data_IF_659662854199
#
_entry.id   IF_659662854199
#
_cell.length_a   1.000
_cell.length_b   1.000
_cell.length_c   1.000
_cell.angle_alpha   90.00
_cell.angle_beta   90.00
_cell.angle_gamma   90.00
#
_symmetry.space_group_name_H-M   'P 1'
#
loop_
_entity.id
_entity.type
_entity.pdbx_description
1 polymer ?
#
# COMPACT_ATOMS: atom_id res chain seq x y z
N UNK A 1 7.46 -13.52 8.57
CA UNK A 1 7.18 -13.50 7.57
C UNK A 1 5.79 -14.54 6.83
N UNK A 2 4.64 -13.21 6.48
CA UNK A 2 3.65 -14.17 5.64
C UNK A 2 3.26 -13.91 4.53
N UNK A 3 2.60 -14.69 3.56
CA UNK A 3 2.25 -13.93 2.54
C UNK A 3 0.78 -14.28 2.72
N UNK A 4 -0.45 -13.48 2.23
CA UNK A 4 -1.86 -13.58 2.24
C UNK A 4 -2.26 -13.96 1.29
N UNK A 5 -2.77 -15.11 1.66
CA UNK A 5 -3.07 -16.02 0.69
C UNK A 5 -4.46 -16.17 -0.24
N UNK A 6 -4.82 -16.38 -1.42
CA UNK A 6 -5.60 -16.15 -2.32
C UNK A 6 -6.23 -14.99 -2.80
N UNK A 7 -5.28 -13.90 -2.32
CA UNK A 7 -5.38 -12.41 -3.09
C UNK A 7 -5.44 -12.66 -4.83
N UNK A 8 -5.33 -14.12 -5.59
CA UNK A 8 -5.04 -13.82 -6.68
C UNK A 8 -4.29 -12.93 -7.55
N UNK A 9 -3.49 -13.28 -7.72
CA UNK A 9 -2.99 -12.14 -8.56
C UNK A 9 -3.33 -10.72 -8.61
N UNK A 10 -3.77 -9.83 -7.32
CA UNK A 10 -4.52 -9.24 -7.33
C UNK A 10 -5.69 -8.61 -8.43
N UNK A 11 -6.09 -9.51 -8.84
CA UNK A 11 -7.62 -9.23 -9.48
C UNK A 11 -8.91 -9.07 -9.18
N UNK A 12 -8.80 -9.33 -7.36
CA UNK A 12 -9.64 -9.02 -7.00
C UNK A 12 -10.41 -7.60 -7.05
N UNK A 13 -11.44 -6.75 -6.78
CA UNK A 13 -11.67 -5.37 -6.05
C UNK A 13 -10.93 -5.45 -4.52
N UNK A 14 -10.74 -4.19 -4.33
CA UNK A 14 -9.78 -3.56 -3.39
C UNK A 14 -10.65 -4.26 -2.06
N UNK A 15 -11.72 -3.66 -2.35
CA UNK A 15 -13.07 -4.04 -0.49
C UNK A 15 -12.59 -5.57 -0.51
N UNK A 16 -12.87 -6.70 -1.45
CA UNK A 16 -12.67 -8.03 -1.35
C UNK A 16 -11.38 -8.36 -1.39
N UNK A 17 -10.61 -8.04 -1.37
CA UNK A 17 -9.02 -8.29 -1.31
C UNK A 17 -8.74 -7.52 0.66
N UNK A 18 -9.02 -6.80 0.55
CA UNK A 18 -9.11 -6.20 2.71
C UNK A 18 -9.76 -7.11 3.00
N UNK A 19 -11.53 -7.06 2.93
CA UNK A 19 -11.68 -8.19 3.85
C UNK A 19 -11.17 -9.64 4.12
N UNK A 20 -10.70 -9.91 2.66
CA UNK A 20 -9.66 -11.35 3.11
C UNK A 20 -8.68 -11.63 3.55
N UNK A 21 -7.83 -10.18 3.64
CA UNK A 21 -6.40 -9.49 4.22
C UNK A 21 -6.95 -9.81 5.95
N UNK A 22 -8.01 -9.15 6.28
CA UNK A 22 -8.38 -8.76 7.42
C UNK A 22 -9.21 -9.92 8.14
N UNK A 23 -9.44 -10.94 7.51
CA UNK A 23 -9.97 -12.54 8.12
C UNK A 23 -8.32 -13.10 8.10
N UNK A 24 -7.86 -12.88 7.48
CA UNK A 24 -6.37 -14.10 7.28
C UNK A 24 -5.40 -13.32 8.92
N UNK A 25 -5.43 -12.00 9.48
CA UNK A 25 -5.44 -11.35 10.02
C UNK A 25 -5.92 -12.12 11.45
N UNK A 26 -6.94 -12.38 11.46
CA UNK A 26 -7.70 -12.33 12.79
C UNK A 26 -7.87 -14.11 12.79
N UNK A 27 -7.98 -14.72 11.59
CA UNK A 27 -7.66 -16.75 11.83
C UNK A 27 -6.40 -17.07 12.19
N UNK A 28 -5.29 -16.05 11.99
CA UNK A 28 -3.68 -16.72 12.01
C UNK A 28 -3.77 -15.85 13.03
N UNK A 29 -4.59 -15.22 13.97
CA UNK A 29 -4.51 -14.45 15.57
C UNK A 29 -2.80 -13.47 15.43
N UNK A 30 -2.83 -12.70 14.50
CA UNK A 30 -1.53 -11.34 13.99
C UNK A 30 -1.61 -10.34 15.25
N UNK A 31 -0.64 -9.93 15.40
CA UNK A 31 -0.84 -8.87 16.29
C UNK A 31 0.67 -8.15 15.46
N UNK A 32 0.38 -6.56 16.12
CA UNK A 32 1.24 -5.69 15.80
C UNK A 32 2.08 -5.84 14.05
N UNK A 33 1.24 -6.47 13.03
CA UNK A 33 1.34 -6.27 11.96
C UNK A 33 2.25 -5.04 11.11
N UNK A 34 3.35 -5.38 10.19
CA UNK A 34 3.74 -4.22 9.43
C UNK A 34 3.31 -4.57 7.98
N UNK A 35 2.56 -4.31 7.54
CA UNK A 35 2.13 -4.39 5.88
C UNK A 35 3.33 -4.21 5.30
N UNK A 36 3.38 -4.71 4.23
CA UNK A 36 4.43 -4.75 3.51
C UNK A 36 3.78 -4.57 1.53
N UNK A 37 3.23 -3.95 0.90
CA UNK A 37 2.69 -3.88 -0.17
C UNK A 37 3.10 -3.26 -1.44
N UNK A 38 2.68 -3.90 -2.55
CA UNK A 38 3.49 -2.97 -3.95
C UNK A 38 1.84 -2.71 -4.43
N UNK A 39 2.25 -1.18 -5.06
CA UNK A 39 0.97 -0.56 -6.06
C UNK A 39 -0.47 -0.99 -5.48
N UNK A 40 -1.26 -1.46 -5.71
CA UNK A 40 -2.39 -2.13 -5.28
C UNK A 40 -2.99 -2.49 -3.80
N UNK A 41 -2.02 -3.12 -3.24
CA UNK A 41 -1.69 -3.42 -2.14
C UNK A 41 -1.33 -2.55 -1.39
N UNK A 42 -1.07 -1.66 -1.81
CA UNK A 42 -1.16 -0.33 -0.64
C UNK A 42 -2.50 0.28 -0.11
N UNK A 43 -3.44 0.37 -1.33
CA UNK A 43 -4.84 0.76 -1.22
C UNK A 43 -5.60 -0.09 -0.66
N UNK A 44 -5.55 -1.75 -0.93
CA UNK A 44 -6.02 -2.92 0.36
C UNK A 44 -5.79 -2.41 1.83
N UNK A 45 -4.01 -2.46 2.07
CA UNK A 45 -3.60 -2.36 3.39
C UNK A 45 -4.02 -1.05 4.23
N UNK A 46 -3.76 0.26 3.08
CA UNK A 46 -5.34 1.29 3.72
C UNK A 46 -6.29 0.79 4.44
N UNK A 47 -7.03 0.22 3.64
CA UNK A 47 -8.78 -0.47 3.72
C UNK A 47 -8.48 -0.68 4.69
N UNK A 48 -7.32 -1.91 5.00
CA UNK A 48 -7.76 -3.12 6.08
C UNK A 48 -7.24 -2.06 7.76
N UNK A 49 -6.19 -1.23 7.25
CA UNK A 49 -5.87 -0.61 8.37
C UNK A 49 -6.93 0.48 9.48
N UNK A 50 -8.47 0.99 7.90
CA UNK A 50 -9.84 1.87 8.30
C UNK A 50 -10.50 0.60 9.09
N UNK A 51 -10.47 -0.30 8.99
CA UNK A 51 -11.29 -0.99 9.62
C UNK A 51 -11.14 -1.76 10.68
N UNK A 52 -11.84 -2.42 11.45
CA UNK A 52 -11.46 -2.97 12.80
C UNK A 52 -10.67 -4.02 12.49
N UNK A 53 -10.25 -4.76 12.03
CA UNK A 53 -8.53 -5.47 11.83
C UNK A 53 -7.28 -4.39 12.21
N UNK A 54 -7.60 -2.96 11.49
CA UNK A 54 -6.78 -2.12 11.84
C UNK A 54 -5.66 -1.99 12.77
N UNK A 55 -6.55 -2.26 14.00
CA UNK A 55 -5.74 -2.61 15.20
C UNK A 55 -4.85 -3.26 15.60
N UNK A 56 -4.88 -4.39 14.63
CA UNK A 56 -4.03 -5.62 15.17
C UNK A 56 -2.80 -5.04 13.57
N UNK A 57 -2.95 -4.01 12.94
CA UNK A 57 -1.43 -3.69 12.27
C UNK A 57 -1.25 -2.56 12.97
N UNK A 58 0.49 -2.23 13.29
CA UNK A 58 1.41 -1.33 13.75
C UNK A 58 1.28 -0.24 12.76
N UNK A 59 1.64 -0.91 11.13
CA UNK A 59 1.50 0.19 10.02
C UNK A 59 1.71 -0.75 8.80
N UNK A 60 2.47 -0.04 7.85
CA UNK A 60 2.13 -0.47 6.64
C UNK A 60 3.39 0.66 5.22
N UNK A 61 4.36 -0.38 4.93
CA UNK A 61 5.74 0.14 3.79
C UNK A 61 4.71 -0.04 2.44
N UNK A 62 4.27 1.12 1.59
CA UNK A 62 3.40 0.70 0.19
C UNK A 62 4.09 1.16 -0.34
N UNK A 63 4.85 0.18 -1.06
CA UNK A 63 5.51 0.22 -2.05
C UNK A 63 5.11 1.02 -4.03
N UNK A 64 4.90 1.66 -4.75
CA UNK A 64 4.31 2.52 -5.77
C UNK A 64 2.87 2.27 -5.99
N UNK A 65 2.37 3.01 -4.80
CA UNK A 65 1.17 2.67 -4.41
C UNK A 65 0.43 3.91 -5.18
N UNK A 66 -1.01 4.11 -5.97
CA UNK A 66 -1.81 5.01 -6.81
C UNK A 66 -2.66 5.36 -5.52
N UNK A 67 -1.82 5.92 -4.67
CA UNK A 67 -3.03 6.47 -3.41
C UNK A 67 -3.50 7.38 -3.96
N UNK A 68 -3.59 8.26 -5.02
CA UNK A 68 -4.63 9.38 -5.83
C UNK A 68 -4.86 8.89 -7.02
N UNK A 69 -4.90 7.60 -7.37
CA UNK A 69 -5.16 6.86 -8.66
C UNK A 69 -3.70 7.19 -9.45
N UNK A 70 -4.23 6.76 -11.25
CA UNK A 70 -3.56 6.84 -11.75
C UNK A 70 -4.44 7.40 -13.11
N UNK A 71 -3.64 8.60 -13.86
CA UNK A 71 -4.68 9.17 -15.31
C UNK A 71 -3.97 7.93 -16.19
N UNK A 72 -3.65 7.26 -16.53
CA UNK A 72 -3.02 6.10 -17.06
C UNK A 72 -4.07 4.83 -16.92
N UNK A 73 -4.59 4.89 -16.20
CA UNK A 73 -5.57 3.56 -15.38
C UNK A 73 -6.49 3.22 -16.38
N UNK A 74 -6.92 4.99 -16.94
CA UNK A 74 -8.45 4.41 -18.23
C UNK A 74 -7.65 3.90 -19.73
N UNK A 75 -6.39 3.93 -20.07
CA UNK A 75 -5.83 3.40 -21.52
C UNK A 75 -5.01 1.87 -20.97
N UNK A 76 -4.82 1.63 -19.52
CA UNK A 76 -5.14 -0.04 -19.23
C UNK A 76 -6.19 -0.49 -19.70
N UNK A 77 -5.83 -2.12 -20.62
CA UNK A 77 -6.32 -2.97 -20.89
C UNK A 77 -6.81 -3.91 -19.60
N UNK A 78 -7.90 -3.70 -19.16
CA UNK A 78 -8.30 -4.29 -18.51
C UNK A 78 -9.45 -3.49 -17.08
N UNK A 79 -10.50 -4.79 -16.65
CA UNK A 79 -12.05 -3.90 -15.70
C UNK A 79 -10.78 -3.57 -14.12
N UNK A 80 -10.14 -4.57 -13.61
CA UNK A 80 -9.38 -4.22 -12.74
C UNK A 80 -8.06 -2.91 -12.48
N UNK A 81 -7.83 -2.37 -13.59
CA UNK A 81 -6.90 -1.03 -13.79
C UNK A 81 -7.55 0.00 -14.16
N UNK A 82 -9.13 -0.15 -14.52
CA UNK A 82 -9.95 1.31 -14.49
C UNK A 82 -10.43 1.52 -13.09
N UNK A 83 -10.64 0.64 -12.27
CA UNK A 83 -10.76 0.82 -10.57
C UNK A 83 -9.68 1.71 -10.09
N UNK A 84 -8.76 2.09 -10.86
CA UNK A 84 -7.41 3.28 -10.33
C UNK A 84 -7.71 4.75 -11.14
N UNK A 85 -8.89 4.55 -12.04
CA UNK A 85 -9.21 5.89 -12.19
C UNK A 85 -9.36 6.91 -11.17
N UNK A 86 -8.44 8.19 -11.14
CA UNK A 86 -8.60 9.38 -10.26
C UNK A 86 -10.58 9.87 -10.01
N UNK A 87 -11.32 9.47 -11.17
CA UNK A 87 -12.59 9.38 -10.59
C UNK A 87 -13.55 7.99 -10.35
N UNK A 88 -12.61 7.47 -9.69
CA UNK A 88 -13.01 6.30 -9.10
C UNK A 88 -13.69 6.42 -7.67
N UNK A 89 -15.20 6.29 -7.35
CA UNK A 89 -15.66 6.83 -6.29
C UNK A 89 -15.05 6.15 -4.94
N UNK A 90 -14.77 4.93 -4.93
CA UNK A 90 -14.26 4.07 -3.83
C UNK A 90 -12.91 4.69 -3.86
N UNK A 91 -11.95 4.77 -4.82
CA UNK A 91 -10.65 5.58 -4.68
C UNK A 91 -10.71 6.81 -3.96
N UNK A 92 -11.53 7.18 -4.60
CA UNK A 92 -11.55 9.05 -3.75
C UNK A 92 -11.93 9.16 -2.07
N UNK A 93 -13.28 8.08 -2.13
CA UNK A 93 -13.34 7.95 -0.97
C UNK A 93 -12.28 7.75 0.19
N UNK A 94 -11.30 6.43 -0.16
CA UNK A 94 -10.13 6.15 0.67
C UNK A 94 -9.12 7.04 0.87
N UNK A 95 -9.01 7.89 -0.61
CA UNK A 95 -8.21 8.91 -0.17
C UNK A 95 -8.51 9.78 0.62
N UNK A 96 -9.86 10.64 0.70
CA UNK A 96 -10.38 10.57 1.78
C UNK A 96 -9.87 10.99 3.09
N UNK A 97 -9.76 9.16 3.37
CA UNK A 97 -10.02 8.63 4.84
C UNK A 97 -8.28 9.22 5.20
N UNK A 98 -7.99 9.80 6.07
CA UNK A 98 -6.78 10.31 6.50
C UNK A 98 -5.95 9.61 7.75
N UNK A 99 -7.31 9.17 8.32
CA UNK A 99 -6.89 8.74 10.00
C UNK A 99 -5.77 7.67 10.76
N UNK A 100 -5.40 7.36 8.95
CA UNK A 100 -4.48 6.18 9.15
C UNK A 100 -2.98 6.69 8.30
N UNK A 101 -3.40 7.42 7.66
CA UNK A 101 -1.72 8.03 7.04
C UNK A 101 -0.86 8.49 7.48
N UNK A 102 -0.83 8.78 9.22
CA UNK A 102 0.60 8.74 9.66
C UNK A 102 1.47 7.39 10.05
N UNK A 103 1.14 6.28 9.96
CA UNK A 103 1.12 4.92 9.84
C UNK A 103 1.59 4.10 8.71
N UNK A 104 2.13 5.08 7.58
CA UNK A 104 2.23 4.67 6.03
C UNK A 104 3.11 5.32 6.11
N UNK A 105 4.07 4.23 5.54
CA UNK A 105 5.03 4.95 5.00
C UNK A 105 5.20 4.79 3.16
N UNK A 106 4.86 5.22 2.29
CA UNK A 106 5.36 5.55 0.96
C UNK A 106 6.42 5.65 0.41
N UNK A 107 7.10 4.19 -0.33
CA UNK A 107 8.45 4.36 -1.07
C UNK A 107 7.52 4.30 -2.64
N UNK A 108 8.65 5.59 -3.14
CA UNK A 108 8.15 5.69 -4.85
C UNK A 108 9.32 5.85 -5.15
N UNK A 109 9.28 5.69 -6.80
CA UNK A 109 10.36 5.71 -7.71
C UNK A 109 10.52 7.56 -7.98
N UNK A 110 10.89 8.15 -7.74
CA UNK A 110 11.31 9.24 -8.77
C UNK A 110 10.26 9.34 -10.24
N UNK A 111 10.63 8.56 -11.20
CA UNK A 111 10.12 8.28 -12.18
C UNK A 111 9.11 7.11 -12.44
N UNK A 112 7.39 6.79 -12.56
CA UNK A 112 6.98 5.59 -12.45
C UNK A 112 6.14 6.05 -13.33
N UNK A 113 6.27 5.43 -15.01
CA UNK A 113 5.47 5.60 -16.09
C UNK A 113 3.85 5.15 -16.10
N UNK A 114 3.62 4.09 -14.84
CA UNK A 114 2.37 3.76 -14.39
C UNK A 114 1.42 4.80 -13.55
N UNK A 115 1.95 5.50 -12.87
CA UNK A 115 1.78 6.54 -11.52
C UNK A 115 2.50 8.23 -11.61
N UNK A 116 1.98 8.72 -13.07
CA UNK A 116 2.74 9.71 -13.00
C UNK A 116 2.19 10.89 -12.27
N UNK A 117 1.09 11.22 -11.17
CA UNK A 117 0.89 11.62 -9.98
C UNK A 117 1.59 11.46 -8.79
N UNK A 118 3.05 10.59 -9.21
CA UNK A 118 3.29 9.90 -7.75
C UNK A 118 2.86 8.82 -6.73
N UNK A 119 3.64 8.37 -6.41
CA UNK A 119 3.66 7.64 -5.30
C UNK A 119 3.03 8.25 -3.87
N UNK A 120 3.22 9.44 -3.52
CA UNK A 120 3.50 10.25 -2.76
C UNK A 120 1.74 9.94 -1.77
N UNK A 121 2.08 9.80 -0.33
CA UNK A 121 1.09 9.90 0.66
C UNK A 121 0.94 11.24 1.40
N UNK A 122 0.03 12.31 1.23
CA UNK A 122 0.02 13.33 2.45
C UNK A 122 -0.75 12.84 3.34
N UNK A 123 0.31 13.07 4.33
CA UNK A 123 0.08 12.92 5.98
C UNK A 123 1.42 11.73 6.31
N UNK A 124 1.62 10.95 5.45
CA UNK A 124 2.12 9.89 5.44
C UNK A 124 4.06 9.98 5.37
N UNK A 125 4.38 9.31 5.91
CA UNK A 125 5.52 8.92 5.68
C UNK A 125 6.30 9.00 4.56
N UNK A 126 7.41 10.05 3.59
CA UNK A 126 7.42 9.59 2.13
C UNK A 126 9.18 9.40 1.53
N UNK A 127 9.62 8.06 1.13
CA UNK A 127 10.77 7.89 0.43
C UNK A 127 10.73 8.01 -1.04
N UNK A 128 11.46 9.01 -1.41
CA UNK A 128 11.61 8.69 -2.62
C UNK A 128 12.78 8.17 -2.84
N UNK A 129 12.61 7.24 -4.15
CA UNK A 129 13.80 6.05 -4.71
C UNK A 129 14.54 6.79 -6.42
N UNK A 130 15.79 6.69 -6.34
CA UNK A 130 16.77 7.25 -7.34
C UNK A 130 16.59 6.43 -8.33
N UNK A 131 15.33 6.27 -8.73
CA UNK A 131 15.11 4.52 -9.48
C UNK A 131 13.70 5.32 -10.42
N UNK A 132 13.80 4.26 -11.66
CA UNK A 132 12.43 4.74 -12.25
C UNK A 132 11.87 2.97 -13.13
N UNK A 133 10.84 3.66 -13.44
CA UNK A 133 10.00 2.32 -12.99
C UNK A 133 9.07 1.89 -12.25
N UNK A 134 7.74 1.09 -12.81
CA UNK A 134 6.77 0.46 -11.35
C UNK A 134 7.12 -0.61 -11.20
N UNK A 135 7.61 -2.04 -11.67
CA UNK A 135 7.98 -3.18 -11.57
C UNK A 135 9.84 -2.98 -11.35
N UNK A 136 10.47 -2.52 -11.98
CA UNK A 136 11.90 -2.72 -12.08
C UNK A 136 12.45 -2.16 -10.54
N UNK A 137 12.10 -1.13 -9.91
CA UNK A 137 12.19 -1.45 -8.64
C UNK A 137 12.43 -2.48 -7.18
N UNK A 138 11.51 -3.65 -7.98
CA UNK A 138 10.97 -4.85 -7.40
C UNK A 138 12.66 -5.80 -6.81
N UNK A 139 13.35 -5.48 -7.93
CA UNK A 139 14.59 -6.23 -7.43
C UNK A 139 16.00 -5.33 -7.32
N UNK A 140 15.72 -4.11 -6.83
CA UNK A 140 16.83 -3.37 -6.42
C UNK A 140 17.11 -3.55 -5.32
N UNK A 141 18.60 -3.75 -4.83
CA UNK A 141 18.67 -3.51 -3.72
C UNK A 141 18.89 -2.53 -2.72
N UNK A 142 18.36 -1.30 -3.81
CA UNK A 142 17.99 0.32 -2.27
C UNK A 142 16.71 0.18 -2.00
N UNK A 143 15.68 -0.81 -2.97
CA UNK A 143 14.58 -0.95 -2.31
C UNK A 143 14.34 -1.74 -1.15
N UNK A 144 14.57 -2.69 -1.57
CA UNK A 144 15.18 -3.90 -0.09
C UNK A 144 15.39 -3.29 0.99
N UNK A 145 16.76 -2.96 0.74
CA UNK A 145 17.45 -1.62 2.08
C UNK A 145 16.10 -0.81 2.52
N UNK A 146 15.65 0.31 2.13
CA UNK A 146 14.35 0.74 2.13
C UNK A 146 13.52 0.38 2.98
N UNK A 147 13.08 -0.78 2.08
CA UNK A 147 11.44 -1.64 3.31
C UNK A 147 12.29 -2.26 4.38
N UNK A 148 13.30 -3.18 4.53
CA UNK A 148 13.81 -3.46 5.80
C UNK A 148 13.77 -2.76 7.13
N UNK A 149 14.11 -1.64 5.94
CA UNK A 149 14.82 -0.14 7.45
C UNK A 149 13.67 0.65 7.61
N UNK A 150 12.52 0.60 6.71
CA UNK A 150 11.04 0.90 7.56
C UNK A 150 10.12 0.18 8.02
N UNK A 151 10.27 -0.94 7.69
CA UNK A 151 9.12 -2.14 8.65
C UNK A 151 9.81 -2.17 10.24
N UNK A 152 11.40 -2.04 10.19
CA UNK A 152 12.26 -1.81 11.38
C UNK A 152 11.90 -0.56 12.45
N UNK A 153 11.57 0.24 11.84
CA UNK A 153 11.41 1.35 12.21
C UNK A 153 10.13 1.86 12.73
N UNK A 154 8.98 1.16 12.13
CA UNK A 154 7.45 0.76 12.22
C UNK A 154 6.82 -0.30 13.44
N UNK A 155 7.84 -1.61 13.53
CA UNK A 155 8.29 -2.50 14.30
C UNK A 155 8.71 -2.11 15.74
N UNK A 156 9.44 -0.96 15.65
CA UNK A 156 10.04 -0.49 17.02
C UNK A 156 8.89 0.26 18.06
N UNK A 157 8.77 -0.75 18.99
CA UNK A 157 7.81 0.06 20.03
C UNK A 157 8.38 1.74 20.22
N UNK A 158 7.68 2.52 20.19
CA UNK A 158 7.79 4.20 20.39
C UNK A 158 8.28 4.22 21.96
N UNK A 159 9.14 4.20 22.32
CA UNK A 159 9.68 4.01 23.90
C UNK A 159 9.45 5.68 24.49
N UNK A 160 8.06 6.06 24.60
CA UNK A 160 7.89 6.85 24.92
C UNK A 160 9.02 7.09 26.81
N UNK A 161 9.50 7.98 26.71
CA UNK A 161 10.41 8.73 28.10
C UNK A 161 9.38 9.60 28.93
#
# INVERSE_FOLDING_TARGET
MHAVPGLGYNRRPVADAADRTAAFLDEADLQGVVLVAHSKGGLVGKRVMLSPAGSRVAGMVAVATPFRGSRYARYLLGRTLRAFSPRDAALLALAAERGVDARITAVYPRFDPHIPETGRLEGGRNVELPLAGHFLPLGDPTLVDVVVREVDRIARPTSHG
#
